data_IF_675127195873
#
_entry.id   IF_675127195873
#
_cell.length_a   1.000
_cell.length_b   1.000
_cell.length_c   1.000
_cell.angle_alpha   90.00
_cell.angle_beta   90.00
_cell.angle_gamma   90.00
#
_symmetry.space_group_name_H-M   'P 1'
#
loop_
_entity.id
_entity.type
_entity.pdbx_description
1 polymer ?
#
# COMPACT_ATOMS: atom_id res chain seq x y z
N UNK A 1 32.29 4.77 3.44
CA UNK A 1 31.90 5.33 3.48
C UNK A 1 30.39 4.90 3.80
N UNK A 2 30.13 4.32 4.67
CA UNK A 2 28.62 3.98 5.29
C UNK A 2 27.43 4.57 5.09
N UNK A 3 26.60 4.97 4.40
CA UNK A 3 25.66 5.75 4.42
C UNK A 3 24.61 5.28 5.87
N UNK A 4 24.42 5.94 6.66
CA UNK A 4 23.86 5.66 7.74
C UNK A 4 22.30 6.37 7.22
N UNK A 5 21.46 5.03 7.14
CA UNK A 5 20.69 5.02 6.46
C UNK A 5 19.00 5.24 7.10
N UNK A 6 19.10 6.06 7.76
CA UNK A 6 18.01 6.71 8.21
C UNK A 6 17.06 7.45 7.50
N UNK A 7 16.31 7.26 6.99
CA UNK A 7 15.15 7.50 6.90
C UNK A 7 14.48 7.96 7.64
N UNK A 8 13.92 9.35 8.04
CA UNK A 8 12.99 9.81 9.33
C UNK A 8 11.97 9.17 9.43
N UNK A 9 11.51 8.20 10.29
CA UNK A 9 10.17 7.93 10.20
C UNK A 9 8.96 8.74 9.29
N UNK A 10 8.94 10.19 9.51
CA UNK A 10 8.10 10.82 7.95
C UNK A 10 7.99 10.32 6.55
N UNK A 11 9.80 10.24 6.21
CA UNK A 11 10.00 9.96 5.04
C UNK A 11 10.08 8.81 4.79
N UNK A 12 10.04 7.83 5.59
CA UNK A 12 9.95 6.25 5.18
C UNK A 12 8.54 6.01 4.81
N UNK A 13 7.32 6.63 5.70
CA UNK A 13 5.81 6.73 5.66
C UNK A 13 5.46 7.16 4.45
N UNK A 14 6.23 8.22 4.15
CA UNK A 14 5.47 8.96 2.45
C UNK A 14 6.33 7.41 1.44
N UNK A 15 7.26 7.23 1.64
CA UNK A 15 7.99 6.43 0.04
C UNK A 15 7.25 4.77 0.23
N UNK A 16 6.83 4.45 1.74
CA UNK A 16 6.40 3.30 1.42
C UNK A 16 4.74 3.33 0.97
N UNK A 17 3.85 4.49 1.43
CA UNK A 17 2.87 5.10 1.05
C UNK A 17 2.33 5.26 -0.75
N UNK A 18 3.50 6.47 -0.80
CA UNK A 18 3.72 6.32 -2.72
C UNK A 18 4.16 5.16 -3.55
N UNK A 19 5.00 4.55 -2.77
CA UNK A 19 4.73 3.28 -3.50
C UNK A 19 3.78 2.37 -4.08
N UNK A 20 3.41 2.38 -2.85
CA UNK A 20 1.87 0.72 -2.52
C UNK A 20 0.53 1.96 -3.58
N UNK A 21 0.49 3.09 -3.32
CA UNK A 21 -0.57 3.59 -3.99
C UNK A 21 -0.49 4.05 -5.87
N UNK A 22 1.00 4.34 -5.93
CA UNK A 22 1.23 4.18 -7.32
C UNK A 22 1.64 2.73 -7.86
N UNK A 23 2.44 2.36 -7.46
CA UNK A 23 2.69 0.64 -8.52
C UNK A 23 1.39 -0.02 -8.03
N UNK A 24 0.58 -0.48 -7.21
CA UNK A 24 0.08 -1.18 -7.12
C UNK A 24 -1.25 -0.39 -7.47
N UNK A 25 -1.90 0.45 -6.77
CA UNK A 25 -3.47 0.85 -6.94
C UNK A 25 -3.87 1.45 -8.12
N UNK A 26 -3.20 2.21 -8.72
CA UNK A 26 -3.15 3.30 -10.03
C UNK A 26 -3.20 2.17 -10.86
N UNK A 27 -2.16 1.42 -11.07
CA UNK A 27 -1.94 0.13 -11.93
C UNK A 27 -3.06 -0.85 -12.26
N UNK A 28 -4.01 -1.16 -11.09
CA UNK A 28 -5.27 -1.81 -11.47
C UNK A 28 -6.41 -1.32 -11.27
N UNK A 29 -6.80 -0.28 -10.70
CA UNK A 29 -7.95 0.38 -10.19
C UNK A 29 -8.96 0.72 -11.33
N UNK A 30 -8.53 0.52 -12.73
CA UNK A 30 -9.51 0.97 -13.38
C UNK A 30 -9.99 -0.33 -13.46
N UNK A 31 -9.32 -1.26 -14.04
CA UNK A 31 -9.92 -2.80 -13.77
C UNK A 31 -10.53 -3.37 -13.02
N UNK A 32 -10.18 -2.95 -11.61
CA UNK A 32 -10.80 -2.87 -10.36
C UNK A 32 -12.11 -2.72 -10.23
N UNK A 33 -12.23 -1.29 -10.75
CA UNK A 33 -13.54 -0.49 -11.00
C UNK A 33 -14.23 -1.01 -11.81
N UNK A 34 -14.10 -1.32 -13.25
CA UNK A 34 -14.81 -2.38 -13.79
C UNK A 34 -15.56 -3.89 -13.52
N UNK A 35 -14.91 -4.24 -12.73
CA UNK A 35 -15.23 -5.45 -12.02
C UNK A 35 -16.14 -4.95 -10.53
N UNK A 36 -15.61 -4.10 -10.07
CA UNK A 36 -15.88 -4.44 -8.59
C UNK A 36 -17.39 -3.00 -8.35
N UNK A 37 -17.48 -2.21 -9.02
CA UNK A 37 -18.12 -1.23 -9.48
C UNK A 37 -18.14 -0.36 -7.69
N UNK A 38 -19.34 0.21 -7.50
CA UNK A 38 -19.51 0.60 -6.39
C UNK A 38 -19.16 0.20 -5.20
N UNK A 39 -18.42 -1.36 -5.26
CA UNK A 39 -18.29 -1.92 -3.90
C UNK A 39 -16.70 -2.23 -4.04
N UNK A 40 -15.90 -1.27 -4.42
CA UNK A 40 -14.60 -0.85 -4.50
C UNK A 40 -14.06 -0.76 -3.99
N UNK A 41 -14.35 0.02 -3.15
CA UNK A 41 -14.18 0.58 -1.91
C UNK A 41 -14.05 -0.27 -0.15
N UNK A 42 -14.71 -1.10 -0.65
CA UNK A 42 -15.58 -2.34 0.45
C UNK A 42 -14.07 -3.34 0.14
N UNK A 43 -13.19 -3.73 -0.97
CA UNK A 43 -12.44 -4.39 -1.35
C UNK A 43 -11.07 -4.15 -0.86
N UNK A 44 -10.88 -2.45 -1.00
CA UNK A 44 -9.72 -2.14 -0.47
C UNK A 44 -9.73 -1.88 0.75
N UNK A 45 -11.09 -1.59 1.48
CA UNK A 45 -11.04 -2.04 3.17
C UNK A 45 -10.60 -3.35 3.90
N UNK A 46 -11.05 -4.01 2.95
CA UNK A 46 -10.39 -5.66 3.78
C UNK A 46 -9.20 -5.74 3.01
N UNK A 47 -8.71 -5.17 1.71
CA UNK A 47 -6.86 -5.13 1.68
C UNK A 47 -6.25 -4.36 2.91
N UNK A 48 -6.73 -3.19 3.18
CA UNK A 48 -6.45 -2.40 4.34
C UNK A 48 -6.03 -3.10 5.46
N UNK A 49 -7.06 -3.71 6.04
CA UNK A 49 -7.16 -4.70 7.41
C UNK A 49 -6.01 -5.92 6.73
N UNK A 50 -6.50 -6.44 5.71
CA UNK A 50 -5.13 -7.63 5.31
C UNK A 50 -3.40 -7.34 5.80
N UNK A 51 -3.27 -6.12 5.24
CA UNK A 51 -1.89 -5.60 5.45
C UNK A 51 -1.59 -5.00 6.71
N UNK A 52 -2.48 -4.68 7.34
CA UNK A 52 -2.17 -4.56 9.24
C UNK A 52 -2.15 -5.71 9.63
N UNK A 53 -2.79 -7.28 9.31
CA UNK A 53 -2.61 -8.02 9.96
C UNK A 53 -1.21 -8.49 9.53
N UNK A 54 -0.90 -8.78 8.52
CA UNK A 54 0.45 -9.19 7.68
C UNK A 54 2.03 -8.21 8.10
N UNK A 55 1.52 -7.28 8.48
CA UNK A 55 3.04 -6.49 9.79
C UNK A 55 3.52 -6.85 10.31
N UNK A 56 2.56 -8.39 10.71
CA UNK A 56 3.60 -8.74 12.20
C UNK A 56 4.53 -10.06 11.54
N UNK A 57 4.17 -10.95 10.31
CA UNK A 57 4.60 -12.23 10.06
C UNK A 57 6.30 -11.33 9.44
N UNK A 58 7.37 -11.31 10.10
CA UNK A 58 8.86 -11.43 10.11
C UNK A 58 8.72 -12.34 8.94
N UNK A 59 9.18 -11.88 7.29
CA UNK A 59 10.57 -12.98 6.75
C UNK A 59 11.66 -12.00 7.29
#
# INVERSE_FOLDING_TARGET
MGLNRSLGLPMLTFYGTSMILGAGIYSIIGQAAGIAGESLWQGFLLAAVAAVLNRGSKV
#
